data_IF_027186096194
#
_entry.id   IF_027186096194
#
_cell.length_a   1.000
_cell.length_b   1.000
_cell.length_c   1.000
_cell.angle_alpha   90.00
_cell.angle_beta   90.00
_cell.angle_gamma   90.00
#
_symmetry.space_group_name_H-M   'P 1'
#
loop_
_entity.id
_entity.type
_entity.pdbx_description
1 polymer ?
#
# COMPACT_ATOMS: atom_id res chain seq x y z
N UNK A 1 -26.41 7.44 1.99
CA UNK A 1 -26.83 8.80 1.86
C UNK A 1 -27.11 9.33 0.71
N UNK A 2 -26.42 9.35 0.16
CA UNK A 2 -26.56 9.84 -1.94
C UNK A 2 -27.20 9.59 -2.45
N UNK A 3 -27.41 8.04 -2.44
CA UNK A 3 -28.45 7.23 -3.56
C UNK A 3 -30.11 7.53 -2.70
N UNK A 4 -29.90 7.16 -1.20
CA UNK A 4 -31.08 7.92 -1.15
C UNK A 4 -31.92 9.23 -1.36
N UNK A 5 -30.66 10.00 -1.15
CA UNK A 5 -31.36 11.29 -1.52
C UNK A 5 -32.09 11.82 -3.04
N UNK A 6 -31.41 10.69 -4.04
CA UNK A 6 -31.57 10.99 -5.37
C UNK A 6 -32.84 10.73 -5.62
N UNK A 7 -33.91 9.74 -4.54
CA UNK A 7 -35.22 9.29 -4.98
C UNK A 7 -36.24 10.51 -5.56
N UNK A 8 -36.12 10.95 -5.07
CA UNK A 8 -37.23 12.50 -4.88
C UNK A 8 -36.97 13.77 -6.03
N UNK A 9 -35.58 13.39 -6.53
CA UNK A 9 -34.76 14.90 -7.34
C UNK A 9 -35.54 14.66 -8.80
N UNK A 10 -35.61 15.51 -9.25
CA UNK A 10 -36.29 15.71 -10.79
C UNK A 10 -35.39 17.20 -11.52
N UNK A 11 -35.38 16.89 -12.84
CA UNK A 11 -34.32 15.59 -13.16
C UNK A 11 -33.65 14.96 -12.31
N UNK A 12 -33.30 13.54 -12.23
CA UNK A 12 -32.53 13.07 -11.50
C UNK A 12 -30.85 12.76 -12.17
N UNK A 13 -29.66 13.78 -10.84
CA UNK A 13 -28.85 13.84 -11.36
C UNK A 13 -27.84 12.25 -11.56
N UNK A 14 -26.80 11.71 -12.65
CA UNK A 14 -26.23 10.92 -12.95
C UNK A 14 -25.58 10.71 -11.55
N UNK A 15 -25.73 9.30 -10.81
CA UNK A 15 -24.93 8.75 -9.90
C UNK A 15 -23.61 7.60 -10.26
N UNK A 16 -23.00 8.23 -10.01
CA UNK A 16 -21.17 7.17 -10.07
C UNK A 16 -20.73 6.81 -8.65
N UNK A 17 -20.26 5.64 -8.31
CA UNK A 17 -19.64 5.31 -6.86
C UNK A 17 -18.04 4.85 -6.84
N UNK A 18 -17.74 5.15 -6.34
CA UNK A 18 -16.52 4.30 -6.12
C UNK A 18 -16.52 3.53 -4.95
N UNK A 19 -15.79 2.13 -5.12
CA UNK A 19 -15.57 1.23 -4.11
C UNK A 19 -14.19 1.31 -3.29
N UNK A 20 -13.35 1.63 -2.51
CA UNK A 20 -12.32 1.85 -2.00
C UNK A 20 -11.70 0.75 -1.24
N UNK A 21 -12.67 -0.28 -0.45
CA UNK A 21 -12.63 -1.33 0.59
C UNK A 21 -13.40 -2.85 -0.02
N UNK A 22 -12.80 -3.72 0.22
CA UNK A 22 -13.45 -5.31 0.77
C UNK A 22 -14.19 -5.33 1.96
N UNK A 23 -15.65 -4.30 1.66
CA UNK A 23 -16.65 -4.10 2.58
C UNK A 23 -17.01 -5.43 2.82
N UNK A 24 -17.82 -5.98 3.93
CA UNK A 24 -18.28 -7.24 4.25
C UNK A 24 -19.78 -7.67 3.29
N UNK A 25 -19.83 -8.48 2.42
CA UNK A 25 -21.55 -8.35 1.64
C UNK A 25 -22.35 -8.26 2.31
N UNK A 26 -23.14 -7.87 2.04
CA UNK A 26 -24.48 -7.12 2.73
C UNK A 26 -25.57 -6.10 2.17
N UNK A 27 -26.86 -6.05 2.42
CA UNK A 27 -27.74 -4.81 2.11
C UNK A 27 -26.96 -2.99 2.47
N UNK A 28 -26.20 -2.88 3.23
CA UNK A 28 -25.86 -2.07 3.24
C UNK A 28 -24.46 -1.68 2.35
N UNK A 29 -23.58 -2.84 2.27
CA UNK A 29 -22.44 -2.40 1.27
C UNK A 29 -23.46 -2.26 0.08
N UNK A 30 -23.93 -3.21 -0.60
CA UNK A 30 -24.50 -2.90 -1.74
C UNK A 30 -25.30 -1.77 -2.12
N UNK A 31 -25.54 -0.84 -1.33
CA UNK A 31 -26.00 0.36 -1.67
C UNK A 31 -24.47 1.62 -2.74
N UNK A 32 -23.63 0.78 -2.11
CA UNK A 32 -21.95 1.37 -2.98
C UNK A 32 -22.12 1.03 -3.98
N UNK A 33 -22.68 -0.15 -4.90
CA UNK A 33 -22.89 -0.62 -5.66
C UNK A 33 -24.32 -0.22 -6.95
N UNK A 34 -24.99 0.76 -6.02
CA UNK A 34 -26.23 1.39 -6.79
C UNK A 34 -25.70 2.41 -7.93
N UNK A 35 -24.77 3.12 -8.24
CA UNK A 35 -24.31 3.84 -9.19
C UNK A 35 -24.43 3.43 -10.58
N UNK A 36 -24.88 4.34 -11.48
CA UNK A 36 -24.88 4.12 -12.82
C UNK A 36 -23.69 3.60 -13.35
N UNK A 37 -22.76 3.60 -12.64
CA UNK A 37 -21.24 3.14 -13.24
C UNK A 37 -20.83 2.80 -11.81
N UNK A 38 -19.86 1.40 -11.40
CA UNK A 38 -19.42 1.63 -10.33
C UNK A 38 -17.36 1.29 -10.23
N UNK A 39 -17.04 2.63 -9.96
CA UNK A 39 -15.25 2.56 -10.09
C UNK A 39 -14.92 1.78 -8.90
N UNK A 40 -14.05 1.07 -9.40
CA UNK A 40 -13.18 -0.26 -8.53
C UNK A 40 -11.74 0.14 -8.93
N UNK A 41 -11.05 -0.12 -7.52
CA UNK A 41 -9.39 0.81 -7.40
C UNK A 41 -8.68 -0.65 -7.98
N UNK A 42 -8.80 -1.78 -8.68
CA UNK A 42 -8.59 -3.15 -8.76
C UNK A 42 -9.09 -4.15 -9.42
N UNK A 43 -8.55 -5.15 -10.47
CA UNK A 43 -9.17 -6.37 -10.43
C UNK A 43 -9.67 -7.01 -9.65
N UNK A 44 -8.41 -7.31 -8.46
CA UNK A 44 -9.02 -8.01 -7.20
C UNK A 44 -10.16 -7.42 -6.90
N UNK A 45 -10.56 -6.35 -7.03
CA UNK A 45 -11.81 -5.75 -6.04
C UNK A 45 -12.86 -6.19 -7.03
N UNK A 46 -12.72 -5.67 -8.01
CA UNK A 46 -13.56 -6.08 -9.29
C UNK A 46 -14.43 -7.06 -9.13
N UNK A 47 -13.67 -8.72 -9.02
CA UNK A 47 -13.44 -9.89 -9.22
C UNK A 47 -14.80 -9.94 -7.49
N UNK A 48 -14.02 -9.54 -6.51
CA UNK A 48 -14.77 -9.60 -5.13
C UNK A 48 -16.11 -8.95 -5.58
N UNK A 49 -16.58 -7.85 -6.02
CA UNK A 49 -17.61 -7.49 -6.33
C UNK A 49 -18.33 -8.23 -7.05
N UNK A 50 -18.39 -8.85 -7.93
CA UNK A 50 -18.76 -9.30 -8.96
C UNK A 50 -18.81 -10.67 -8.45
N UNK A 51 -18.35 -11.44 -7.63
CA UNK A 51 -18.29 -12.60 -7.07
C UNK A 51 -19.92 -12.62 -5.96
N UNK A 52 -19.61 -11.47 -4.89
CA UNK A 52 -20.51 -11.83 -4.14
C UNK A 52 -22.08 -10.87 -4.29
N UNK A 53 -22.19 -10.22 -5.23
CA UNK A 53 -23.22 -9.28 -5.94
C UNK A 53 -23.72 -9.33 -7.62
N UNK A 54 -24.20 -10.73 -7.46
CA UNK A 54 -24.50 -11.05 -8.93
C UNK A 54 -25.46 -10.93 -9.25
N UNK A 55 -26.27 -9.61 -9.16
CA UNK A 55 -27.03 -9.37 -9.52
C UNK A 55 -26.61 -7.86 -10.45
N UNK A 56 -25.66 -7.20 -9.67
CA UNK A 56 -24.57 -6.20 -10.41
C UNK A 56 -23.98 -6.69 -12.09
N UNK A 57 -24.10 -6.13 -13.12
CA UNK A 57 -23.97 -6.30 -14.45
C UNK A 57 -22.77 -5.62 -14.50
N UNK A 58 -21.71 -6.61 -15.09
CA UNK A 58 -20.19 -6.75 -15.26
C UNK A 58 -19.72 -5.42 -15.85
N UNK A 59 -20.82 -5.21 -17.06
CA UNK A 59 -20.49 -3.66 -17.73
C UNK A 59 -20.78 -2.35 -16.73
N UNK A 60 -21.25 -2.69 -15.82
CA UNK A 60 -21.54 -1.35 -14.78
C UNK A 60 -20.16 -1.35 -13.96
N UNK A 61 -19.09 -1.97 -13.99
CA UNK A 61 -17.94 -1.85 -12.93
C UNK A 61 -16.90 -1.76 -13.73
N UNK A 62 -16.07 -0.61 -13.42
CA UNK A 62 -15.05 0.43 -14.31
C UNK A 62 -14.18 -0.10 -13.41
N UNK A 63 -12.63 -0.53 -13.81
CA UNK A 63 -11.37 -0.89 -13.06
C UNK A 63 -10.43 0.92 -13.64
N UNK A 64 -10.60 1.72 -12.68
CA UNK A 64 -10.06 2.81 -12.55
C UNK A 64 -9.17 2.53 -11.49
N UNK A 65 -7.62 2.37 -11.68
CA UNK A 65 -6.22 2.16 -10.50
C UNK A 65 -6.36 3.79 -9.97
N UNK A 66 -6.14 3.88 -8.47
CA UNK A 66 -5.20 4.77 -7.79
C UNK A 66 -3.84 5.85 -8.66
N UNK A 67 -3.91 6.80 -8.82
CA UNK A 67 -2.64 7.24 -9.75
C UNK A 67 -1.73 7.89 -8.14
N UNK A 68 -0.44 7.98 -8.48
CA UNK A 68 0.55 8.70 -7.92
C UNK A 68 0.90 10.15 -8.72
N UNK A 69 0.87 11.42 -8.05
CA UNK A 69 1.89 12.16 -8.23
C UNK A 69 3.32 12.12 -8.32
N UNK A 70 3.39 11.97 -9.77
CA UNK A 70 5.09 12.07 -9.92
C UNK A 70 5.67 13.18 -9.75
N UNK A 71 5.45 14.29 -9.85
CA UNK A 71 5.93 15.57 -8.70
C UNK A 71 6.00 15.49 -7.25
N UNK A 72 5.28 14.83 -6.44
CA UNK A 72 5.37 14.42 -5.36
C UNK A 72 6.40 12.97 -5.10
N UNK A 73 6.09 12.43 -5.82
CA UNK A 73 7.04 11.27 -5.59
C UNK A 73 7.92 10.74 -6.68
N UNK A 74 9.05 11.66 -7.21
CA UNK A 74 9.51 11.97 -8.42
C UNK A 74 10.75 10.66 -8.41
N UNK A 75 10.75 10.31 -9.57
CA UNK A 75 12.00 8.93 -10.20
C UNK A 75 13.00 9.22 -9.62
N UNK A 76 13.58 8.55 -9.29
CA UNK A 76 15.34 8.62 -8.74
C UNK A 76 15.23 9.86 -6.98
N UNK A 77 14.36 10.51 -6.62
CA UNK A 77 14.31 11.59 -5.82
C UNK A 77 15.70 10.78 -4.53
N UNK A 78 16.36 11.90 -4.18
CA UNK A 78 16.96 11.98 -2.95
C UNK A 78 16.91 12.43 -2.38
N UNK A 79 16.64 12.43 -0.77
CA UNK A 79 16.78 14.01 0.39
C UNK A 79 17.96 14.24 0.14
N UNK A 80 17.94 15.96 0.75
CA UNK A 80 18.92 16.38 1.05
C UNK A 80 20.12 16.53 1.87
N UNK A 81 21.23 16.66 2.13
CA UNK A 81 22.03 16.05 3.30
C UNK A 81 21.68 16.72 4.62
N UNK A 82 21.13 18.03 4.70
CA UNK A 82 20.51 18.33 5.95
C UNK A 82 19.38 17.83 6.71
N UNK A 83 18.27 16.94 5.41
CA UNK A 83 17.31 16.37 5.88
C UNK A 83 18.48 15.06 6.63
N UNK A 84 19.18 14.37 5.72
CA UNK A 84 19.62 13.12 6.40
C UNK A 84 20.34 13.26 7.57
N UNK A 85 20.68 14.23 7.78
CA UNK A 85 21.80 14.33 9.37
C UNK A 85 20.47 14.61 10.15
N UNK A 86 19.66 15.23 9.84
CA UNK A 86 18.36 15.31 11.02
C UNK A 86 17.77 13.82 11.30
N UNK A 87 17.63 13.30 10.39
CA UNK A 87 16.96 12.02 10.08
C UNK A 87 17.43 11.02 11.33
N UNK A 88 18.95 10.81 11.08
CA UNK A 88 19.50 9.75 11.77
C UNK A 88 20.01 10.77 12.89
N UNK A 89 19.95 11.69 13.33
CA UNK A 89 20.07 12.59 14.67
C UNK A 89 19.22 12.05 15.36
N UNK A 90 17.89 11.97 14.80
CA UNK A 90 16.40 12.02 15.74
C UNK A 90 16.65 10.19 15.65
N UNK A 91 17.04 9.47 14.34
CA UNK A 91 16.73 7.79 15.08
C UNK A 91 18.40 7.08 14.69
N UNK A 92 18.90 7.54 15.58
CA UNK A 92 20.42 6.97 15.75
C UNK A 92 20.30 5.43 15.45
N UNK A 93 19.62 4.93 16.00
CA UNK A 93 19.30 3.45 15.84
C UNK A 93 19.20 3.04 14.50
N UNK A 94 18.68 3.35 13.52
CA UNK A 94 18.91 3.65 11.83
C UNK A 94 19.51 3.37 11.21
N UNK A 95 20.52 3.89 11.92
CA UNK A 95 22.21 4.37 11.05
C UNK A 95 22.67 3.47 10.77
N UNK A 96 23.80 3.69 9.76
CA UNK A 96 24.99 2.06 9.65
C UNK A 96 24.47 0.59 8.94
N UNK A 97 23.42 0.92 8.67
CA UNK A 97 23.21 -0.55 7.63
C UNK A 97 21.92 -0.12 6.67
N UNK A 98 21.81 -0.92 5.57
CA UNK A 98 20.42 -1.29 5.33
C UNK A 98 19.03 -0.74 6.06
N UNK A 99 18.41 0.43 5.74
CA UNK A 99 16.77 0.48 6.18
C UNK A 99 16.49 0.17 5.28
N UNK A 100 14.97 -1.00 6.36
CA UNK A 100 13.75 -1.31 5.70
C UNK A 100 12.51 -0.36 6.60
N UNK A 101 11.49 -0.43 5.30
CA UNK A 101 10.81 0.85 6.48
C UNK A 101 9.32 0.23 5.89
N UNK A 102 8.69 -0.06 6.79
CA UNK A 102 7.29 -0.33 6.60
C UNK A 102 5.94 0.74 7.24
N UNK A 103 6.13 1.10 6.02
CA UNK A 103 4.98 2.36 6.41
C UNK A 103 3.27 2.04 6.68
N UNK A 104 3.19 1.52 7.72
CA UNK A 104 1.37 0.83 8.31
C UNK A 104 0.85 1.21 9.55
N UNK A 105 -0.22 1.80 9.45
CA UNK A 105 -0.83 1.76 10.86
C UNK A 105 -0.78 0.90 11.61
N UNK A 106 -0.90 1.05 13.12
CA UNK A 106 -0.86 0.14 14.12
C UNK A 106 -1.97 -0.97 14.18
N UNK A 107 -1.98 -1.61 13.54
CA UNK A 107 -2.95 -2.70 13.67
C UNK A 107 -2.31 -4.00 13.45
N UNK A 108 -3.00 -5.00 13.70
CA UNK A 108 -2.25 -6.41 13.41
C UNK A 108 -2.44 -7.17 11.97
N UNK A 109 -3.48 -6.08 11.43
CA UNK A 109 -3.90 -6.67 9.96
C UNK A 109 -2.35 -6.22 9.51
N UNK A 110 -1.67 -5.30 9.51
CA UNK A 110 -0.22 -5.03 8.56
C UNK A 110 0.63 -5.32 8.52
N UNK A 111 0.79 -6.79 9.72
CA UNK A 111 2.12 -7.12 9.44
C UNK A 111 3.02 -7.26 10.26
N UNK A 112 3.33 -6.22 10.66
CA UNK A 112 4.25 -5.94 11.60
C UNK A 112 5.08 -6.49 12.72
N UNK A 113 4.69 -8.17 12.65
CA UNK A 113 4.68 -9.14 13.36
C UNK A 113 6.05 -9.98 12.40
N UNK A 114 5.48 -10.44 11.08
CA UNK A 114 5.95 -10.38 9.99
C UNK A 114 7.28 -9.38 9.84
N UNK A 115 7.24 -8.14 9.88
CA UNK A 115 8.92 -7.45 9.59
C UNK A 115 9.55 -7.37 10.81
N UNK A 116 9.43 -7.90 12.01
CA UNK A 116 10.23 -7.64 13.04
C UNK A 116 10.74 -9.41 13.16
N UNK A 117 10.13 -10.12 12.52
CA UNK A 117 10.62 -11.74 12.33
C UNK A 117 11.43 -11.62 11.68
N UNK A 118 11.25 -11.11 10.46
CA UNK A 118 12.34 -11.51 8.74
C UNK A 118 13.03 -10.45 9.23
N UNK A 119 13.70 -9.23 10.25
CA UNK A 119 14.78 -8.55 10.29
C UNK A 119 15.87 -9.57 11.66
N UNK A 120 14.72 -10.36 12.47
CA UNK A 120 15.73 -11.23 13.26
C UNK A 120 16.02 -12.23 12.65
N UNK A 121 15.41 -12.84 11.36
CA UNK A 121 15.96 -14.13 10.46
C UNK A 121 16.87 -13.14 9.86
N UNK A 122 17.10 -12.45 9.71
CA UNK A 122 18.34 -11.50 8.13
C UNK A 122 19.22 -11.93 9.75
N UNK A 123 19.25 -10.79 10.72
CA UNK A 123 20.24 -10.98 11.47
C UNK A 123 20.88 -12.48 11.98
N UNK A 124 19.90 -13.28 11.88
CA UNK A 124 20.82 -14.39 12.61
C UNK A 124 21.52 -15.43 11.23
N UNK A 125 21.29 -14.71 10.06
CA UNK A 125 21.88 -15.49 8.92
C UNK A 125 23.06 -14.59 8.32
N UNK A 126 23.22 -13.41 9.49
CA UNK A 126 24.71 -12.34 9.59
C UNK A 126 24.38 -11.06 8.33
N UNK A 127 23.31 -10.98 7.96
CA UNK A 127 22.86 -10.26 6.93
C UNK A 127 22.06 -8.64 8.23
N UNK A 128 22.80 -7.59 7.99
CA UNK A 128 22.88 -6.22 8.88
C UNK A 128 21.94 -5.43 8.17
N UNK A 129 20.77 -4.96 9.03
CA UNK A 129 19.59 -4.33 8.68
C UNK A 129 19.05 -3.52 9.22
N UNK A 130 18.17 -2.20 9.45
CA UNK A 130 17.56 -1.59 10.73
C UNK A 130 16.10 -1.72 9.92
N UNK A 131 15.31 -1.54 10.70
CA UNK A 131 13.81 -1.63 10.41
C UNK A 131 12.94 -0.17 11.08
N UNK A 132 12.51 0.16 10.73
CA UNK A 132 11.44 1.63 10.76
C UNK A 132 9.99 1.09 10.31
N UNK A 133 9.18 0.86 11.14
CA UNK A 133 7.98 1.07 11.63
C UNK A 133 7.34 2.13 11.55
N UNK A 134 6.72 2.62 10.14
CA UNK A 134 6.30 4.02 10.09
C UNK A 134 4.66 4.09 10.53
N UNK A 135 4.38 4.99 11.23
CA UNK A 135 3.04 4.86 11.57
C UNK A 135 1.93 4.16 12.38
N UNK A 136 2.85 3.12 12.83
CA UNK A 136 2.76 2.53 14.23
C UNK A 136 2.15 3.16 15.60
N UNK A 137 2.76 4.22 15.47
CA UNK A 137 2.37 4.96 16.89
C UNK A 137 1.61 5.55 17.27
N UNK A 138 0.17 5.66 17.05
CA UNK A 138 -1.19 6.32 17.12
C UNK A 138 -1.80 6.58 18.76
N UNK A 139 -2.52 7.47 18.76
CA UNK A 139 -3.53 7.43 19.87
C UNK A 139 -4.53 5.96 19.83
N UNK A 140 -4.94 5.39 21.51
CA UNK A 140 -5.71 4.12 20.94
C UNK A 140 -4.79 2.83 20.50
N UNK A 141 -3.08 3.01 20.29
CA UNK A 141 -2.62 1.75 19.70
C UNK A 141 -1.79 1.24 20.58
N UNK A 142 -1.62 2.19 22.07
CA UNK A 142 -0.45 1.85 23.23
C UNK A 142 -0.45 0.25 23.17
N UNK A 143 -1.76 -0.76 23.86
CA UNK A 143 -1.48 -1.56 24.00
C UNK A 143 -1.00 -2.80 22.76
N UNK A 144 -0.80 -2.03 21.39
CA UNK A 144 -0.55 -2.88 19.95
C UNK A 144 0.96 -2.82 20.21
N UNK A 145 1.26 -1.64 20.43
CA UNK A 145 2.94 -0.93 20.31
C UNK A 145 3.30 -1.15 21.80
N UNK A 146 2.90 -1.93 22.48
CA UNK A 146 3.41 -2.21 23.78
C UNK A 146 3.86 -4.05 23.30
N UNK A 147 2.93 -4.58 22.66
CA UNK A 147 2.65 -5.99 22.16
C UNK A 147 4.44 -6.22 21.11
N UNK A 148 4.73 -4.90 20.44
CA UNK A 148 5.89 -4.77 19.32
C UNK A 148 6.76 -4.75 20.16
N UNK A 149 6.88 -3.72 21.08
CA UNK A 149 8.16 -3.67 21.60
C UNK A 149 8.64 -4.93 22.42
N UNK A 150 7.82 -5.77 22.98
CA UNK A 150 7.80 -6.95 24.05
C UNK A 150 8.65 -8.30 22.48
N UNK A 151 7.66 -8.07 21.45
CA UNK A 151 8.35 -8.85 20.51
C UNK A 151 9.72 -8.40 19.73
N UNK A 152 10.18 -7.37 19.70
CA UNK A 152 11.30 -6.40 19.46
C UNK A 152 12.10 -7.17 20.38
N UNK A 153 12.16 -7.21 21.84
CA UNK A 153 12.91 -7.48 22.41
C UNK A 153 12.96 -8.97 23.07
N UNK A 154 11.85 -9.66 22.60
CA UNK A 154 12.65 -11.06 22.70
C UNK A 154 12.97 -11.63 21.32
N UNK A 155 13.06 -11.14 20.39
CA UNK A 155 13.99 -11.39 19.28
C UNK A 155 15.15 -10.91 19.25
N UNK A 156 15.68 -10.32 20.17
CA UNK A 156 16.96 -9.63 20.40
C UNK A 156 17.47 -8.43 19.26
N UNK A 157 16.36 -8.10 18.77
CA UNK A 157 16.65 -6.69 17.73
C UNK A 157 16.40 -5.17 18.61
N UNK A 158 16.64 -4.65 19.53
CA UNK A 158 15.91 -3.99 20.11
C UNK A 158 16.85 -2.72 19.90
N UNK A 159 17.82 -2.59 19.25
CA UNK A 159 18.91 -1.84 19.06
C UNK A 159 18.64 -1.48 17.13
N UNK A 160 17.79 -2.35 16.64
CA UNK A 160 17.93 -1.89 14.73
C UNK A 160 16.74 -1.89 14.39
N UNK A 161 15.34 -1.61 15.69
CA UNK A 161 14.22 -0.95 15.18
C UNK A 161 13.79 -0.17 15.79
N UNK A 162 13.01 1.36 14.82
CA UNK A 162 12.24 1.91 15.66
C UNK A 162 11.14 2.05 15.20
N UNK A 163 9.75 2.32 16.38
CA UNK A 163 8.43 2.58 15.96
C UNK A 163 8.47 4.09 15.72
N UNK A 164 7.71 4.34 14.76
CA UNK A 164 7.52 5.60 14.73
C UNK A 164 5.73 6.04 14.24
N UNK A 165 5.69 7.40 15.11
CA UNK A 165 4.06 7.76 14.87
C UNK A 165 4.24 8.64 13.07
N UNK A 166 3.18 8.50 12.04
CA UNK A 166 2.68 9.28 11.52
C UNK A 166 3.74 10.41 10.85
N UNK A 167 4.46 10.52 9.48
CA UNK A 167 5.50 11.42 9.14
C UNK A 167 4.55 12.26 7.93
N UNK A 168 4.99 13.38 7.74
CA UNK A 168 4.94 13.94 6.66
C UNK A 168 6.23 13.39 5.45
N UNK A 169 7.06 13.90 5.91
CA UNK A 169 8.19 13.21 4.72
C UNK A 169 8.55 12.28 4.29
N UNK A 170 7.41 11.08 4.33
CA UNK A 170 7.35 9.89 3.92
C UNK A 170 8.00 9.44 2.29
N UNK A 171 8.18 10.45 1.82
CA UNK A 171 8.66 10.66 0.11
C UNK A 171 10.29 10.53 0.77
N UNK A 172 10.92 11.04 1.44
CA UNK A 172 12.29 11.33 1.84
C UNK A 172 12.51 10.15 2.67
N UNK A 173 11.88 9.67 3.40
CA UNK A 173 11.92 8.12 4.34
C UNK A 173 11.92 6.73 3.12
N UNK A 174 11.25 7.12 2.22
CA UNK A 174 10.95 6.15 0.99
C UNK A 174 12.12 6.05 0.28
N UNK A 175 12.73 7.47 -0.02
CA UNK A 175 13.76 7.52 -0.76
C UNK A 175 15.30 7.01 -0.12
N UNK A 176 15.03 6.70 0.98
CA UNK A 176 16.22 6.58 1.86
C UNK A 176 16.23 4.86 1.88
N UNK A 177 15.61 4.62 1.74
CA UNK A 177 15.20 3.19 2.66
C UNK A 177 15.73 1.89 1.30
N UNK A 178 16.44 0.96 1.50
CA UNK A 178 17.09 -0.11 1.00
C UNK A 178 16.20 -1.08 0.33
N UNK A 179 14.75 -1.20 1.18
CA UNK A 179 13.62 -2.19 0.90
C UNK A 179 12.35 -1.38 1.41
N UNK A 180 11.54 -1.47 0.90
CA UNK A 180 9.79 -0.62 1.20
C UNK A 180 8.90 -2.47 1.53
N UNK A 181 8.65 -2.55 3.08
CA UNK A 181 7.91 -3.63 3.33
C UNK A 181 6.12 -3.51 3.06
N UNK A 182 5.71 -4.32 2.69
CA UNK A 182 4.22 -4.17 2.53
C UNK A 182 3.17 -5.88 2.81
N UNK A 183 3.49 -5.95 4.12
CA UNK A 183 3.29 -7.03 4.47
C UNK A 183 1.76 -7.58 5.09
N UNK A 184 0.70 -6.78 4.64
CA UNK A 184 -0.85 -7.10 5.42
C UNK A 184 -1.15 -8.46 4.84
N UNK A 185 -1.66 -8.86 6.39
CA UNK A 185 -2.26 -10.17 6.06
C UNK A 185 -3.70 -10.66 5.83
N UNK A 186 -4.29 -8.98 5.62
CA UNK A 186 -5.40 -9.08 4.81
C UNK A 186 -5.39 -8.67 3.55
N UNK A 187 -5.88 -8.84 2.07
CA UNK A 187 -5.86 -8.69 1.37
C UNK A 187 -6.17 -6.78 1.32
N UNK A 188 -5.24 -6.65 0.60
CA UNK A 188 -5.47 -4.32 0.30
C UNK A 188 -6.34 -4.31 -1.26
N UNK A 189 -7.49 -3.61 -1.22
CA UNK A 189 -7.93 -3.47 -2.42
C UNK A 189 -6.84 -2.73 -3.65
N UNK A 190 -6.06 -2.20 -3.03
CA UNK A 190 -5.15 -1.69 -3.91
C UNK A 190 -3.17 -2.04 -3.59
N UNK A 191 -3.09 -0.66 -2.90
CA UNK A 191 -1.69 -0.87 -2.49
C UNK A 191 -0.81 0.58 -2.66
N UNK A 192 -1.19 1.51 -2.16
CA UNK A 192 -0.59 2.53 -2.61
C UNK A 192 1.21 2.66 -2.07
N UNK A 193 1.42 1.88 -0.99
CA UNK A 193 2.79 2.15 -0.66
C UNK A 193 4.09 1.37 -1.66
N UNK A 194 2.94 0.14 -2.86
CA UNK A 194 3.90 -0.19 -4.01
C UNK A 194 3.98 0.52 -4.73
N UNK A 195 2.92 1.77 -5.14
CA UNK A 195 3.52 2.52 -6.21
C UNK A 195 4.35 4.10 -5.78
N UNK A 196 4.21 4.35 -4.48
CA UNK A 196 4.86 5.08 -3.88
C UNK A 196 6.32 4.91 -3.96
N UNK A 197 7.08 3.37 -3.32
CA UNK A 197 7.87 3.17 -3.69
C UNK A 197 8.78 2.69 -4.32
N UNK A 198 8.24 2.15 -6.01
CA UNK A 198 8.24 2.04 -7.04
C UNK A 198 8.98 3.62 -7.63
N UNK A 199 8.08 4.40 -7.91
CA UNK A 199 7.89 5.63 -8.18
C UNK A 199 9.53 6.34 -7.88
N UNK A 200 10.07 6.27 -6.86
CA UNK A 200 11.16 6.74 -6.02
C UNK A 200 12.09 5.98 -6.26
N UNK A 201 12.04 4.75 -7.32
CA UNK A 201 13.43 3.78 -7.46
C UNK A 201 13.40 2.74 -6.55
N UNK A 202 12.54 2.80 -5.79
CA UNK A 202 12.70 1.95 -4.86
C UNK A 202 12.36 0.29 -4.53
N UNK A 203 12.91 -0.35 -4.22
CA UNK A 203 12.47 -2.08 -4.05
C UNK A 203 11.36 -2.51 -2.94
N UNK A 204 10.31 -3.05 -3.45
CA UNK A 204 9.27 -3.38 -2.56
C UNK A 204 9.03 -4.74 -2.83
N UNK A 205 9.15 -5.20 -1.05
CA UNK A 205 8.76 -7.06 -0.75
C UNK A 205 7.61 -6.69 -0.37
N UNK A 206 6.72 -7.68 -0.55
CA UNK A 206 5.16 -7.95 -0.35
C UNK A 206 4.57 -8.94 -0.79
N UNK A 207 3.78 -9.10 0.36
CA UNK A 207 2.34 -10.73 -0.16
C UNK A 207 2.00 -10.56 -1.08
N UNK A 208 1.67 -11.13 -1.81
CA UNK A 208 1.44 -11.35 -3.30
C UNK A 208 -0.20 -11.83 -3.26
N UNK A 209 -1.11 -10.94 -2.81
CA UNK A 209 -2.57 -10.67 -2.69
C UNK A 209 -3.12 -9.96 -2.75
N UNK A 210 -4.58 -9.54 -3.08
CA UNK A 210 -5.32 -8.17 -3.19
C UNK A 210 -4.81 -7.44 -4.55
N UNK A 211 -4.97 -6.02 -4.18
CA UNK A 211 -4.08 -5.05 -5.10
C UNK A 211 -2.62 -5.08 -5.17
N UNK A 212 -2.18 -5.30 -4.22
CA UNK A 212 -0.28 -5.79 -3.64
C UNK A 212 0.01 -6.35 -4.61
N UNK A 213 -0.50 -7.86 -4.47
CA UNK A 213 -0.23 -9.07 -5.48
C UNK A 213 -0.60 -8.57 -6.96
N UNK A 214 -1.35 -7.96 -7.35
CA UNK A 214 -1.11 -7.45 -8.70
C UNK A 214 -0.46 -6.33 -9.34
N UNK A 215 0.20 -5.41 -8.32
CA UNK A 215 0.91 -4.72 -8.66
C UNK A 215 2.43 -4.36 -8.49
N UNK A 216 2.83 -5.83 -7.93
CA UNK A 216 4.20 -6.23 -7.84
C UNK A 216 4.14 -7.16 -8.61
N UNK A 217 3.30 -8.09 -9.53
CA UNK A 217 3.29 -8.81 -10.41
C UNK A 217 3.65 -8.23 -11.68
N UNK A 218 2.71 -7.31 -11.69
CA UNK A 218 3.09 -5.99 -13.05
C UNK A 218 4.39 -4.98 -13.40
N UNK A 219 4.43 -4.52 -12.08
CA UNK A 219 5.56 -3.49 -11.81
C UNK A 219 6.56 -3.86 -11.29
N UNK A 220 6.74 -4.83 -10.08
CA UNK A 220 7.94 -5.75 -9.51
C UNK A 220 8.20 -7.26 -9.18
N UNK A 221 7.91 -7.77 -10.24
CA UNK A 221 7.66 -9.61 -9.62
C UNK A 221 9.10 -10.12 -8.69
N UNK A 222 9.99 -9.53 -8.73
CA UNK A 222 11.22 -10.21 -7.71
C UNK A 222 10.85 -9.41 -6.14
N UNK A 223 9.74 -8.49 -6.10
CA UNK A 223 9.31 -8.41 -4.85
C UNK A 223 8.24 -9.45 -4.43
N UNK A 224 7.55 -10.14 -4.89
CA UNK A 224 6.46 -11.05 -4.55
C UNK A 224 6.50 -12.43 -3.88
N UNK A 225 6.39 -12.53 -2.58
CA UNK A 225 6.20 -13.52 -1.92
C UNK A 225 4.59 -13.99 -1.23
N UNK A 226 4.22 -15.30 -1.33
CA UNK A 226 3.23 -16.38 -0.72
C UNK A 226 2.86 -15.54 0.39
N UNK A 227 1.77 -14.98 0.77
CA UNK A 227 1.06 -14.91 2.01
C UNK A 227 1.53 -15.85 2.69
N UNK A 228 2.17 -15.75 4.15
CA UNK A 228 2.70 -16.19 5.29
C UNK A 228 3.85 -17.42 5.04
N UNK A 229 4.13 -17.27 3.79
CA UNK A 229 5.48 -17.84 3.49
C UNK A 229 6.85 -16.83 4.01
N UNK A 230 6.91 -17.54 5.26
CA UNK A 230 8.76 -16.83 5.89
C UNK A 230 9.37 -16.99 5.47
N UNK A 231 9.71 -18.41 5.23
CA UNK A 231 11.71 -19.10 4.18
C UNK A 231 11.46 -17.59 3.33
N UNK A 232 11.17 -17.54 2.39
CA UNK A 232 10.67 -17.05 1.38
C UNK A 232 10.70 -15.49 1.35
N UNK A 233 10.07 -15.26 2.10
CA UNK A 233 9.87 -13.44 2.82
C UNK A 233 11.34 -13.38 3.52
N UNK A 234 12.26 -14.25 3.94
CA UNK A 234 13.80 -13.89 4.11
C UNK A 234 14.42 -13.81 3.16
N UNK A 235 14.55 -15.51 2.42
CA UNK A 235 15.52 -15.10 1.25
C UNK A 235 15.41 -14.04 0.38
N UNK A 236 14.28 -13.61 -0.01
CA UNK A 236 13.57 -12.40 -0.87
C UNK A 236 14.28 -11.20 -0.76
N UNK A 237 13.74 -10.63 0.64
CA UNK A 237 14.81 -10.00 1.50
C UNK A 237 16.13 -9.90 1.42
N UNK A 238 16.84 -11.06 1.47
CA UNK A 238 18.21 -11.38 1.52
C UNK A 238 18.78 -11.14 -0.04
N UNK A 239 17.62 -11.03 -0.97
CA UNK A 239 18.36 -10.93 -2.62
C UNK A 239 18.07 -9.71 -2.54
N UNK A 240 17.16 -9.10 -2.58
CA UNK A 240 16.80 -7.60 -3.16
C UNK A 240 17.75 -6.65 -2.06
N UNK A 241 18.37 -7.17 -1.21
CA UNK A 241 19.36 -5.89 -0.17
C UNK A 241 20.74 -6.49 -0.72
N UNK A 242 20.95 -7.63 -1.37
CA UNK A 242 22.31 -7.40 -2.20
C UNK A 242 22.02 -7.43 -3.38
N UNK A 243 21.54 -7.85 -4.40
CA UNK A 243 21.23 -6.54 -5.71
C UNK A 243 19.78 -7.02 -5.73
N UNK A 244 19.19 -5.95 -6.18
CA UNK A 244 17.77 -5.61 -6.39
C UNK A 244 17.69 -5.40 -7.92
N UNK A 245 16.74 -5.81 -8.66
CA UNK A 245 16.98 -5.58 -9.87
C UNK A 245 16.16 -3.91 -9.99
N UNK A 246 16.79 -3.50 -11.42
CA UNK A 246 16.91 -2.22 -12.19
C UNK A 246 15.33 -2.26 -11.92
N UNK A 247 14.22 -0.61 -11.40
CA UNK A 247 13.26 -0.30 -11.59
C UNK A 247 13.16 0.79 -12.20
N UNK A 248 12.75 0.15 -13.45
CA UNK A 248 12.04 2.07 -14.61
C UNK A 248 10.88 2.76 -14.06
N UNK A 249 10.99 3.86 -14.26
CA UNK A 249 10.16 5.09 -14.21
C UNK A 249 8.69 4.56 -14.77
N UNK A 250 7.29 4.93 -13.44
CA UNK A 250 6.33 4.49 -14.13
C UNK A 250 5.76 4.73 -15.17
N UNK A 251 5.27 3.84 -16.19
CA UNK A 251 4.23 4.76 -17.17
C UNK A 251 2.90 4.38 -17.02
N UNK A 252 2.62 3.89 -16.04
CA UNK A 252 1.12 3.10 -15.48
C UNK A 252 0.87 4.11 -14.15
N UNK A 253 -0.48 4.13 -13.90
CA UNK A 253 -0.82 4.77 -12.36
C UNK A 253 -0.24 5.54 -12.10
N UNK A 254 -0.34 6.55 -12.69
CA UNK A 254 -0.22 8.34 -13.47
C UNK A 254 -1.53 8.98 -12.16
N UNK A 255 -1.59 10.04 -11.50
CA UNK A 255 -2.73 10.26 -10.90
C UNK A 255 -3.30 11.31 -12.29
N UNK A 256 -3.04 11.67 -13.05
CA UNK A 256 -3.73 11.85 -14.89
C UNK A 256 -4.32 10.67 -15.39
N UNK A 257 -3.75 9.56 -15.32
CA UNK A 257 -4.09 9.26 -15.61
C UNK A 257 -5.61 8.08 -14.95
N UNK A 258 -5.70 8.10 -13.74
CA UNK A 258 -6.64 8.09 -12.60
C UNK A 258 -7.49 9.16 -12.82
N UNK A 259 -7.46 10.39 -12.99
CA UNK A 259 -8.35 11.44 -13.40
C UNK A 259 -8.75 11.48 -15.14
N UNK A 260 -7.91 11.34 -16.11
CA UNK A 260 -8.71 10.98 -16.86
C UNK A 260 -9.44 10.55 -17.54
N UNK A 261 -9.46 8.87 -16.75
CA UNK A 261 -10.07 7.96 -16.96
C UNK A 261 -11.74 8.13 -16.23
N UNK A 262 -11.41 8.75 -15.41
CA UNK A 262 -12.46 9.26 -14.21
C UNK A 262 -13.82 10.06 -15.16
N UNK A 263 -13.25 11.27 -15.28
CA UNK A 263 -13.64 12.26 -16.16
C UNK A 263 -14.13 11.78 -17.52
N UNK A 264 -13.50 10.58 -18.47
CA UNK A 264 -14.01 9.88 -18.89
C UNK A 264 -15.59 8.81 -19.06
N UNK A 265 -15.31 8.60 -17.90
CA UNK A 265 -16.54 7.91 -17.79
C UNK A 265 -17.96 8.79 -17.29
N UNK A 266 -17.46 9.79 -16.64
CA UNK A 266 -18.62 10.51 -16.17
C UNK A 266 -19.09 11.45 -16.94
N UNK A 267 -18.50 11.61 -18.45
CA UNK A 267 -18.82 12.05 -20.24
C UNK A 267 -19.91 10.92 -20.31
N UNK A 268 -19.14 9.78 -20.59
CA UNK A 268 -19.61 8.40 -21.07
C UNK A 268 -21.12 8.24 -19.97
N UNK A 269 -21.26 8.71 -18.78
CA UNK A 269 -22.76 8.74 -17.99
C UNK A 269 -23.40 9.66 -18.18
N UNK A 270 -23.40 10.83 -19.09
CA UNK A 270 -23.98 12.17 -18.97
C UNK A 270 -24.11 12.40 -20.18
N UNK A 271 -23.78 11.83 -21.51
CA UNK A 271 -24.60 11.29 -22.62
C UNK A 271 -25.33 10.90 -22.83
N UNK A 272 -26.97 11.64 -23.78
CA UNK A 272 -27.96 10.97 -23.54
C UNK A 272 -28.04 9.44 -24.38
N UNK A 273 -28.64 8.45 -23.73
CA UNK A 273 -28.55 7.35 -24.29
C UNK A 273 -29.63 7.29 -25.68
N UNK A 274 -28.99 7.67 -26.92
CA UNK A 274 -30.27 7.67 -27.93
C UNK A 274 -31.02 6.19 -27.94
#
# INVERSE_FOLDING_TARGET
VGWWALRGVSPRPHFVTTVHGFNSPGRYSSILLRGERVIVVSQTLRDYVLSHYRWLEPGRVRVIPRGIDQEAFPYGHRPDDAWHKAFFAEFPALAGAPLLTMPARGTRLKGHHDAIELLADLKRRGIEARLLLLGVVEPGREAYVAELQELIRLRGVTSQVVLSPPRDDIRDIYALSALVLQLSNKPETFGRTVIEALSLCRPVLGYAHGGVGELLAELYPAGRVPLGDRERLVERAAELLRVAPPISPLQSYRLSDMQQATLALYDEVSQPQG
#
